data_IF_733490605249
#
_entry.id   IF_733490605249
#
_cell.length_a   1.000
_cell.length_b   1.000
_cell.length_c   1.000
_cell.angle_alpha   90.00
_cell.angle_beta   90.00
_cell.angle_gamma   90.00
#
_symmetry.space_group_name_H-M   'P 1'
#
loop_
_entity.id
_entity.type
_entity.pdbx_description
1 polymer ?
#
# COMPACT_ATOMS: atom_id res chain seq x y z
N UNK A 1 -8.67 41.92 -0.37
CA UNK A 1 -9.25 40.68 -1.04
C UNK A 1 -8.09 39.93 -1.71
N UNK A 2 -7.35 39.11 -0.88
CA UNK A 2 -6.16 38.64 -0.73
C UNK A 2 -6.96 37.22 -1.89
N UNK A 3 -6.36 36.88 -3.25
CA UNK A 3 -6.78 35.58 -4.02
C UNK A 3 -6.22 34.79 -3.60
N UNK A 4 -7.22 33.91 -2.59
CA UNK A 4 -6.49 32.54 -2.43
C UNK A 4 -6.96 31.43 -3.18
N UNK A 5 -6.05 31.73 -4.50
CA UNK A 5 -6.25 30.09 -5.39
C UNK A 5 -4.69 29.71 -5.45
N UNK A 6 -4.63 29.31 -4.25
CA UNK A 6 -2.80 28.27 -4.87
C UNK A 6 -3.65 26.78 -5.16
N UNK A 7 -4.08 26.54 -6.45
CA UNK A 7 -3.52 25.88 -6.87
C UNK A 7 -2.66 24.95 -7.16
N UNK A 8 -2.80 23.45 -6.26
CA UNK A 8 -1.54 22.77 -6.30
C UNK A 8 -1.50 22.16 -7.94
N UNK A 9 -0.21 23.30 -8.50
CA UNK A 9 -0.15 22.74 -10.27
C UNK A 9 0.53 21.53 -10.18
N UNK A 10 0.32 20.22 -10.54
CA UNK A 10 0.87 19.31 -10.58
C UNK A 10 2.37 19.44 -11.19
N UNK A 11 3.26 18.62 -10.76
CA UNK A 11 4.27 18.57 -11.66
C UNK A 11 4.33 18.07 -12.55
N UNK A 12 5.19 18.34 -13.71
CA UNK A 12 5.79 18.13 -14.92
C UNK A 12 5.84 16.26 -14.99
N UNK A 13 6.65 16.01 -13.73
CA UNK A 13 7.12 14.35 -13.88
C UNK A 13 6.72 14.15 -12.60
N UNK A 14 5.46 13.14 -12.27
CA UNK A 14 5.65 12.53 -10.93
C UNK A 14 5.31 11.27 -11.04
N UNK A 15 5.57 10.43 -10.09
CA UNK A 15 4.64 9.22 -9.40
C UNK A 15 3.85 8.94 -8.54
N UNK A 16 2.62 7.44 -9.31
CA UNK A 16 1.85 7.34 -8.91
C UNK A 16 1.84 6.05 -8.15
N UNK A 17 1.43 6.17 -7.14
CA UNK A 17 0.84 4.79 -6.17
C UNK A 17 0.11 4.24 -5.74
N UNK A 18 -0.40 3.09 -6.57
CA UNK A 18 -1.87 2.17 -6.44
C UNK A 18 -1.71 1.31 -5.30
N UNK A 19 -2.18 1.41 -4.12
CA UNK A 19 -1.92 0.64 -3.15
C UNK A 19 -2.48 0.77 -2.25
N UNK A 20 -2.47 -0.11 -0.45
CA UNK A 20 -2.76 -0.16 0.40
C UNK A 20 -2.03 0.97 1.35
N UNK A 21 -2.42 1.42 2.46
CA UNK A 21 -1.63 1.88 3.19
C UNK A 21 -2.63 1.76 5.05
N UNK A 22 -1.93 1.24 5.91
CA UNK A 22 -2.41 0.65 7.25
C UNK A 22 -1.24 1.20 8.47
N UNK A 23 -2.35 0.79 9.37
CA UNK A 23 -1.67 0.72 10.79
C UNK A 23 -1.06 -0.52 11.11
N UNK A 24 0.43 -0.61 11.75
CA UNK A 24 0.85 -2.19 12.01
C UNK A 24 0.91 -1.54 13.62
N UNK A 25 0.18 -2.67 13.91
CA UNK A 25 -0.02 -2.84 15.20
C UNK A 25 1.08 -4.18 16.01
N UNK A 26 2.34 -3.91 16.61
CA UNK A 26 3.30 -5.11 16.61
C UNK A 26 3.23 -5.15 18.16
N UNK A 27 3.06 -6.24 18.86
CA UNK A 27 3.09 -6.48 20.50
C UNK A 27 4.47 -7.40 20.21
N UNK A 28 5.15 -7.22 21.35
CA UNK A 28 6.78 -7.58 21.31
C UNK A 28 6.86 -8.02 22.65
N UNK A 29 6.52 -9.36 23.26
CA UNK A 29 7.14 -10.37 24.66
C UNK A 29 8.79 -9.72 25.28
N UNK A 30 8.67 -9.87 26.51
CA UNK A 30 9.81 -9.18 26.83
C UNK A 30 10.27 -10.52 27.76
N UNK A 31 9.83 -11.53 27.32
CA UNK A 31 10.45 -12.96 27.48
C UNK A 31 9.51 -13.71 26.63
N UNK A 32 10.03 -15.10 26.85
CA UNK A 32 9.26 -16.62 26.20
C UNK A 32 7.71 -16.65 26.52
N UNK A 33 7.08 -16.37 25.39
CA UNK A 33 5.73 -16.36 25.44
C UNK A 33 5.14 -17.80 26.13
N UNK A 34 4.32 -17.49 26.88
CA UNK A 34 3.37 -18.12 27.31
C UNK A 34 1.97 -18.56 27.01
N UNK A 35 1.63 -19.40 26.21
CA UNK A 35 0.39 -19.89 25.75
C UNK A 35 -1.12 -19.48 26.53
N UNK A 36 -1.68 -18.46 26.07
CA UNK A 36 -3.41 -18.38 26.77
C UNK A 36 -3.00 -17.75 28.10
N UNK A 37 -2.14 -16.85 28.17
CA UNK A 37 -1.91 -16.36 29.41
C UNK A 37 -1.59 -14.65 28.78
N UNK A 38 -1.37 -13.87 29.89
CA UNK A 38 -0.94 -12.30 29.68
C UNK A 38 0.38 -12.19 30.13
N UNK A 39 0.84 -12.03 28.40
CA UNK A 39 2.86 -11.64 28.49
C UNK A 39 3.15 -10.33 28.78
N UNK A 40 3.87 -10.20 29.39
CA UNK A 40 4.46 -8.41 29.83
C UNK A 40 4.94 -8.27 28.49
N UNK A 41 4.79 -6.84 27.81
CA UNK A 41 5.39 -6.84 26.67
C UNK A 41 5.38 -5.22 26.34
N UNK A 42 6.00 -5.05 24.89
CA UNK A 42 6.00 -3.84 24.47
C UNK A 42 4.75 -3.49 23.21
N UNK A 43 3.79 -2.81 23.36
CA UNK A 43 3.28 -2.62 22.13
C UNK A 43 3.63 -1.10 21.11
N UNK A 44 4.12 -1.46 20.02
CA UNK A 44 4.16 -0.09 18.87
C UNK A 44 3.09 0.13 17.66
N UNK A 45 2.85 0.97 17.85
CA UNK A 45 2.50 1.63 16.56
C UNK A 45 2.87 1.96 15.46
N UNK A 46 3.00 1.78 14.02
CA UNK A 46 3.57 2.61 12.86
C UNK A 46 2.56 2.79 11.74
N UNK A 47 2.57 3.25 11.05
CA UNK A 47 2.11 3.82 9.72
C UNK A 47 3.28 3.07 8.61
N UNK A 48 2.17 2.22 7.92
CA UNK A 48 2.81 1.39 7.13
C UNK A 48 1.99 0.83 6.05
N UNK A 49 2.09 -0.25 5.45
CA UNK A 49 1.53 -0.79 4.22
C UNK A 49 2.25 -1.00 2.72
N UNK A 50 2.23 -1.35 2.59
CA UNK A 50 3.15 -1.74 1.40
C UNK A 50 2.94 -0.53 -0.12
N UNK A 51 1.90 -0.21 -0.27
CA UNK A 51 1.82 1.37 -1.20
C UNK A 51 2.45 2.39 -0.56
N UNK A 52 2.08 2.69 0.69
CA UNK A 52 2.56 3.66 1.90
C UNK A 52 4.21 3.49 1.68
N UNK A 53 4.70 2.40 1.89
CA UNK A 53 6.38 2.29 2.07
C UNK A 53 6.74 2.22 0.55
N UNK A 54 6.58 1.95 -0.40
CA UNK A 54 6.97 2.61 -1.65
C UNK A 54 6.81 4.13 -2.05
N UNK A 55 5.83 4.65 -1.87
CA UNK A 55 5.24 6.09 -2.17
C UNK A 55 6.10 6.50 -1.22
N UNK A 56 6.53 6.61 0.15
CA UNK A 56 7.56 7.04 1.28
C UNK A 56 9.23 6.92 0.37
N UNK A 57 9.26 5.63 0.00
CA UNK A 57 10.69 5.34 -0.55
C UNK A 57 10.79 6.36 -2.30
N UNK A 58 9.96 6.79 -2.91
CA UNK A 58 9.96 7.65 -3.71
C UNK A 58 9.42 9.16 -3.84
N UNK A 59 9.07 9.60 -2.66
CA UNK A 59 9.02 10.81 -2.39
C UNK A 59 11.03 11.06 -1.62
N UNK A 60 10.88 9.74 -0.67
CA UNK A 60 13.01 10.14 -0.17
C UNK A 60 13.85 10.16 -1.52
N UNK A 61 13.62 9.69 -2.49
CA UNK A 61 14.62 9.78 -4.14
C UNK A 61 14.27 10.76 -4.78
N UNK A 62 13.18 12.17 -4.09
CA UNK A 62 13.06 13.11 -4.58
C UNK A 62 12.14 13.23 -5.89
N UNK A 63 11.33 12.31 -6.05
CA UNK A 63 10.40 12.32 -6.76
C UNK A 63 8.72 12.97 -6.37
N UNK A 64 8.38 13.49 -6.54
CA UNK A 64 7.22 14.49 -6.63
C UNK A 64 5.94 12.78 -6.43
N UNK A 65 5.54 12.52 -5.23
CA UNK A 65 4.57 10.94 -5.19
C UNK A 65 3.19 10.92 -4.54
N UNK A 66 2.35 11.03 -5.49
CA UNK A 66 0.80 10.68 -5.48
C UNK A 66 0.56 9.31 -4.82
N UNK A 67 -0.09 8.97 -3.53
CA UNK A 67 -0.89 7.53 -3.51
C UNK A 67 -2.16 7.93 -3.65
N UNK A 68 -2.44 7.21 -4.69
CA UNK A 68 -3.85 6.69 -4.70
C UNK A 68 -4.17 5.07 -4.06
N UNK A 69 -5.19 5.84 -2.68
CA UNK A 69 -5.42 4.97 -1.92
C UNK A 69 -6.88 4.95 -1.15
N UNK A 70 -7.26 4.28 -0.30
CA UNK A 70 -8.59 4.48 0.59
C UNK A 70 -8.00 4.35 2.47
N UNK A 71 -8.64 5.55 2.96
CA UNK A 71 -8.44 5.41 4.67
C UNK A 71 -10.06 5.54 5.53
N UNK A 72 -10.03 5.28 6.05
CA UNK A 72 -11.26 5.41 7.08
C UNK A 72 -11.35 6.98 7.97
N UNK A 73 -12.31 7.60 8.26
CA UNK A 73 -12.11 8.80 9.02
C UNK A 73 -12.12 8.49 10.66
N UNK A 74 -11.43 7.24 11.04
CA UNK A 74 -11.14 7.06 12.03
C UNK A 74 -9.71 7.74 12.48
N UNK A 75 -9.64 7.40 13.87
CA UNK A 75 -7.90 8.12 14.71
C UNK A 75 -6.65 7.35 13.40
N UNK A 76 -6.86 6.04 13.37
CA UNK A 76 -6.04 5.07 12.60
C UNK A 76 -5.77 5.98 10.87
N UNK A 77 -6.69 6.30 10.12
CA UNK A 77 -6.69 7.35 9.06
C UNK A 77 -6.04 8.77 9.32
N UNK A 78 -6.47 9.27 10.58
CA UNK A 78 -5.76 10.79 10.84
C UNK A 78 -4.23 10.11 11.14
N UNK A 79 -4.01 9.55 11.69
CA UNK A 79 -2.68 9.10 11.95
C UNK A 79 -1.75 8.55 10.39
N UNK A 80 -2.32 8.21 9.89
CA UNK A 80 -2.03 7.59 7.92
C UNK A 80 -1.52 9.07 7.60
N UNK A 81 -2.55 9.64 7.33
CA UNK A 81 -2.68 11.07 6.79
C UNK A 81 -2.01 12.21 7.35
N UNK A 82 -1.00 12.02 8.34
CA UNK A 82 -0.13 12.87 8.84
C UNK A 82 0.83 12.30 8.76
N UNK A 83 0.81 11.13 9.05
CA UNK A 83 2.68 10.38 7.94
C UNK A 83 3.07 10.59 6.76
N UNK A 84 1.90 10.78 5.97
CA UNK A 84 2.15 10.48 4.77
C UNK A 84 2.55 12.18 3.81
N UNK A 85 1.54 12.86 4.94
CA UNK A 85 2.58 14.66 5.04
C UNK A 85 3.81 15.05 5.68
N UNK A 86 4.05 14.35 6.71
CA UNK A 86 5.20 14.10 7.20
C UNK A 86 6.52 13.70 6.04
N UNK A 87 6.40 12.43 5.54
CA UNK A 87 6.97 12.03 4.00
C UNK A 87 6.51 12.85 3.01
N UNK A 88 6.60 13.97 2.56
CA UNK A 88 6.09 14.54 1.36
C UNK A 88 5.42 13.67 0.31
N UNK A 89 4.22 12.60 0.54
CA UNK A 89 3.37 11.70 0.18
C UNK A 89 1.88 12.81 -0.30
N UNK A 90 1.77 13.16 -1.22
CA UNK A 90 0.42 13.71 -2.23
C UNK A 90 -0.64 12.74 -1.89
N UNK A 91 -1.59 12.85 -1.18
CA UNK A 91 -3.15 12.60 -0.78
C UNK A 91 -4.35 12.75 -1.74
N UNK A 92 -3.70 13.90 -2.57
CA UNK A 92 -5.07 14.78 -3.57
C UNK A 92 -5.69 13.97 -4.29
N UNK A 93 -5.16 12.68 -4.70
CA UNK A 93 -6.21 11.72 -5.33
C UNK A 93 -6.50 10.23 -4.64
N UNK A 94 -6.04 10.56 -3.23
CA UNK A 94 -7.05 9.22 -2.49
C UNK A 94 -8.28 9.56 -1.65
N UNK A 95 -8.70 8.43 -1.15
CA UNK A 95 -10.30 8.95 -0.11
C UNK A 95 -10.00 8.69 0.90
N UNK A 96 -10.82 9.48 1.40
CA UNK A 96 -11.76 9.15 2.90
C UNK A 96 -12.61 8.80 3.28
N UNK A 97 -12.86 7.38 3.56
CA UNK A 97 -14.43 6.81 3.68
C UNK A 97 -14.91 7.13 4.82
N UNK A 98 -16.38 7.95 4.95
CA UNK A 98 -16.82 8.16 6.01
C UNK A 98 -17.54 7.17 6.57
N UNK A 99 -17.31 6.57 8.37
CA UNK A 99 -17.91 6.15 8.56
C UNK A 99 -16.90 4.52 8.51
N UNK A 100 -16.55 4.51 7.74
CA UNK A 100 -15.14 3.49 7.67
C UNK A 100 -13.86 3.33 8.65
N UNK A 101 -13.31 1.85 8.78
CA UNK A 101 -12.05 1.75 9.63
C UNK A 101 -10.57 1.88 8.43
N UNK A 102 -9.79 2.53 8.94
CA UNK A 102 -8.82 2.57 8.11
C UNK A 102 -8.17 0.71 8.46
N UNK A 103 -7.50 0.53 7.24
CA UNK A 103 -6.77 -0.65 7.37
C UNK A 103 -5.96 -0.93 8.73
N UNK A 104 -5.82 -2.16 9.14
CA UNK A 104 -5.05 -2.33 10.56
C UNK A 104 -4.23 -3.66 10.21
N UNK A 105 -2.28 -3.60 10.45
CA UNK A 105 -2.35 -5.28 10.28
C UNK A 105 -1.55 -5.34 11.95
N UNK A 106 -2.15 -5.86 12.57
CA UNK A 106 -1.97 -6.51 14.20
C UNK A 106 -1.15 -7.88 13.73
N UNK A 107 0.14 -7.71 14.69
CA UNK A 107 0.70 -9.00 15.00
C UNK A 107 1.34 -9.35 15.95
N UNK A 108 1.82 -10.15 16.47
CA UNK A 108 2.30 -10.23 17.87
C UNK A 108 3.80 -11.45 17.53
N UNK A 109 4.89 -10.73 17.75
CA UNK A 109 6.52 -11.63 17.73
C UNK A 109 6.19 -12.14 18.76
N UNK A 110 7.68 -13.18 18.60
CA UNK A 110 8.41 -13.87 20.40
C UNK A 110 9.31 -12.90 20.56
N UNK A 111 9.95 -13.14 21.51
CA UNK A 111 11.28 -12.82 22.44
C UNK A 111 12.51 -12.68 21.21
N UNK A 112 12.48 -13.25 20.51
CA UNK A 112 13.58 -13.31 18.96
C UNK A 112 13.21 -12.11 18.34
N UNK A 113 12.07 -11.99 17.88
CA UNK A 113 11.22 -11.09 17.36
C UNK A 113 10.80 -11.61 15.78
N UNK A 114 10.55 -13.14 16.29
CA UNK A 114 9.88 -13.91 15.03
C UNK A 114 8.65 -13.91 14.99
N UNK A 115 7.64 -13.72 13.88
CA UNK A 115 6.12 -13.75 13.70
C UNK A 115 5.62 -15.04 14.63
N UNK A 116 4.95 -15.01 15.49
CA UNK A 116 3.76 -16.06 16.28
C UNK A 116 2.80 -15.71 15.47
N UNK A 117 2.11 -14.79 15.44
CA UNK A 117 0.65 -14.71 14.63
C UNK A 117 0.38 -13.38 14.24
N UNK A 118 -0.54 -13.28 13.39
CA UNK A 118 -0.85 -12.04 12.68
C UNK A 118 -2.53 -11.87 12.47
N UNK A 119 -2.93 -10.83 12.60
CA UNK A 119 -4.70 -10.41 12.03
C UNK A 119 -4.41 -8.98 11.30
N UNK A 120 -4.74 -9.34 9.69
CA UNK A 120 -5.30 -8.16 9.14
C UNK A 120 -7.06 -8.20 8.74
N UNK A 121 -6.88 -6.59 8.86
CA UNK A 121 -8.09 -5.99 8.72
C UNK A 121 -7.92 -5.07 7.27
N UNK A 122 -8.10 -5.85 6.46
CA UNK A 122 -7.78 -4.98 4.62
C UNK A 122 -8.97 -5.18 3.92
N UNK A 123 -9.58 -4.62 5.05
CA UNK A 123 -11.42 -4.92 3.96
C UNK A 123 -11.58 -3.16 2.69
N UNK A 124 -11.06 -2.32 3.84
CA UNK A 124 -11.42 -1.31 2.84
C UNK A 124 -10.52 -0.91 1.49
N UNK A 125 -9.36 -1.63 1.72
CA UNK A 125 -8.83 -1.97 0.36
C UNK A 125 -9.76 -2.57 -1.06
N UNK A 126 -10.82 -2.89 -1.24
CA UNK A 126 -11.26 -3.73 -1.68
C UNK A 126 -11.81 -1.90 -2.35
N UNK A 127 -12.17 -1.03 -1.84
CA UNK A 127 -12.81 0.14 -2.48
C UNK A 127 -11.79 1.15 -3.55
N UNK A 128 -10.16 0.54 -3.86
CA UNK A 128 -10.09 0.87 -4.47
C UNK A 128 -10.08 -0.04 -6.14
N UNK A 129 -11.20 -0.08 -6.60
CA UNK A 129 -11.53 -0.97 -7.57
C UNK A 129 -11.85 -0.19 -9.04
N UNK A 130 -12.36 -0.68 -10.43
CA UNK A 130 -12.51 0.28 -11.45
C UNK A 130 -12.84 1.52 -11.34
N UNK A 131 -14.03 1.65 -10.93
CA UNK A 131 -15.15 2.38 -10.59
C UNK A 131 -14.29 3.99 -9.78
N UNK A 132 -13.36 3.73 -9.34
CA UNK A 132 -12.69 4.32 -7.81
C UNK A 132 -11.48 5.05 -9.06
N UNK A 133 -10.64 3.97 -9.63
CA UNK A 133 -10.13 4.49 -10.50
C UNK A 133 -10.33 5.63 -11.92
N UNK A 134 -11.15 5.01 -12.50
CA UNK A 134 -11.74 5.46 -13.66
C UNK A 134 -11.73 7.39 -13.41
N UNK A 135 -11.97 7.78 -12.48
CA UNK A 135 -12.44 9.28 -11.86
C UNK A 135 -10.80 9.76 -12.69
N UNK A 136 -9.53 9.09 -11.93
CA UNK A 136 -8.64 9.30 -12.16
C UNK A 136 -7.54 8.75 -13.31
N UNK A 137 -8.07 8.22 -14.14
CA UNK A 137 -7.18 7.56 -15.40
C UNK A 137 -6.25 8.65 -15.75
N UNK A 138 -7.14 9.67 -16.46
CA UNK A 138 -6.42 10.43 -17.03
C UNK A 138 -4.80 11.35 -16.28
N UNK A 139 -4.71 11.28 -14.91
CA UNK A 139 -3.82 11.79 -13.87
C UNK A 139 -2.99 11.02 -13.65
N UNK A 140 -3.26 9.20 -13.74
CA UNK A 140 -2.93 7.90 -13.90
C UNK A 140 -1.96 7.89 -15.00
N UNK A 141 -2.83 7.91 -16.19
CA UNK A 141 -1.70 8.09 -17.29
C UNK A 141 -0.78 9.02 -17.69
N UNK A 142 -0.98 10.41 -16.81
CA UNK A 142 0.07 11.26 -17.23
C UNK A 142 1.76 10.98 -16.00
N UNK A 143 1.42 9.75 -15.25
CA UNK A 143 2.42 9.42 -14.49
C UNK A 143 3.64 9.19 -15.04
N UNK A 144 5.30 9.39 -14.69
CA UNK A 144 6.40 8.82 -15.34
C UNK A 144 6.56 7.27 -15.27
N UNK A 145 5.05 7.07 -13.96
CA UNK A 145 5.41 5.74 -13.82
C UNK A 145 4.27 5.64 -12.83
N UNK A 146 3.94 4.18 -13.03
CA UNK A 146 2.48 3.84 -11.69
C UNK A 146 3.06 2.40 -11.34
N UNK A 147 2.95 2.95 -9.65
CA UNK A 147 3.63 1.63 -9.22
C UNK A 147 2.35 0.89 -8.29
N UNK A 148 2.13 -0.71 -8.10
CA UNK A 148 0.94 -1.18 -7.86
C UNK A 148 1.53 -2.16 -6.93
N UNK A 149 0.48 -2.54 -5.75
CA UNK A 149 0.86 -3.66 -4.55
C UNK A 149 -0.22 -4.52 -4.59
N UNK A 150 0.25 -5.66 -4.78
CA UNK A 150 -0.92 -6.65 -4.67
C UNK A 150 -2.28 -6.80 -3.55
N UNK A 151 -2.09 -5.81 -2.86
CA UNK A 151 -3.29 -5.19 -1.91
C UNK A 151 -4.52 -5.21 -2.53
N UNK A 152 -4.31 -4.66 -3.79
CA UNK A 152 -5.75 -4.68 -5.12
C UNK A 152 -6.09 -5.59 -5.24
N UNK A 153 -7.85 -6.03 -5.84
CA UNK A 153 -8.12 -7.06 -6.22
C UNK A 153 -8.01 -7.11 -7.67
N UNK A 154 -8.02 -8.83 -7.60
CA UNK A 154 -7.93 -9.19 -9.42
C UNK A 154 -8.40 -8.38 -10.34
N UNK A 155 -9.90 -8.23 -10.22
CA UNK A 155 -10.75 -6.72 -10.80
C UNK A 155 -9.92 -6.16 -11.26
N UNK A 156 -9.90 -5.44 -9.85
CA UNK A 156 -8.72 -4.01 -10.48
C UNK A 156 -7.69 -4.25 -10.98
N UNK A 157 -6.64 -5.29 -10.67
CA UNK A 157 -5.40 -5.81 -11.53
C UNK A 157 -5.79 -5.65 -12.94
N UNK A 158 -6.88 -6.08 -13.48
CA UNK A 158 -7.33 -5.96 -14.60
C UNK A 158 -7.77 -5.14 -15.48
N UNK A 159 -8.36 -4.61 -14.77
CA UNK A 159 -8.40 -3.10 -15.34
C UNK A 159 -7.69 -2.18 -15.66
N UNK A 160 -6.61 -2.20 -14.88
CA UNK A 160 -5.53 -1.39 -14.61
C UNK A 160 -4.63 -1.37 -15.77
N UNK A 161 -4.39 -3.13 -15.95
CA UNK A 161 -3.73 -3.59 -17.32
C UNK A 161 -4.32 -3.64 -18.49
N UNK A 162 -5.73 -2.90 -19.04
CA UNK A 162 -6.48 -2.55 -19.46
C UNK A 162 -5.97 -1.07 -20.08
N UNK A 163 -6.11 -0.01 -19.17
CA UNK A 163 -6.62 1.02 -19.13
C UNK A 163 -5.45 2.25 -18.69
N UNK A 164 -4.60 1.47 -18.03
CA UNK A 164 -3.29 2.44 -17.87
C UNK A 164 -2.36 2.11 -18.78
N UNK A 165 -1.78 3.17 -18.92
CA UNK A 165 -0.79 3.88 -20.08
C UNK A 165 0.45 4.14 -19.84
N UNK A 166 0.60 4.66 -18.75
CA UNK A 166 1.86 4.58 -17.80
C UNK A 166 2.76 3.46 -17.69
N UNK A 167 3.79 3.43 -17.49
CA UNK A 167 5.01 1.92 -17.21
C UNK A 167 4.47 1.51 -16.03
N UNK A 168 3.98 0.34 -15.36
CA UNK A 168 3.45 -0.14 -14.71
C UNK A 168 5.26 -1.04 -14.22
N UNK A 169 5.02 -0.41 -12.64
CA UNK A 169 6.08 -1.55 -11.75
C UNK A 169 5.07 -2.00 -10.31
N UNK A 170 5.54 -3.20 -10.18
CA UNK A 170 4.79 -3.90 -9.12
C UNK A 170 5.54 -4.79 -7.64
N UNK A 171 4.98 -4.21 -6.86
CA UNK A 171 5.24 -4.91 -5.81
C UNK A 171 4.15 -6.49 -5.39
N UNK A 172 4.80 -7.70 -5.04
CA UNK A 172 3.83 -8.72 -4.99
C UNK A 172 3.65 -9.16 -3.85
N UNK A 173 3.77 -8.24 -2.44
CA UNK A 173 3.63 -7.86 -1.51
C UNK A 173 3.70 -9.77 -0.56
N UNK A 174 3.13 -10.80 -0.98
CA UNK A 174 2.99 -11.88 -0.23
C UNK A 174 3.16 -12.97 -1.67
N UNK A 175 3.33 -14.30 -1.36
CA UNK A 175 3.16 -15.43 -2.04
C UNK A 175 2.20 -15.74 -2.10
N UNK A 176 1.07 -15.55 -1.48
CA UNK A 176 -0.70 -15.79 -1.63
C UNK A 176 -1.09 -14.53 -2.59
N UNK A 177 -0.60 -13.73 -2.43
CA UNK A 177 -0.93 -12.43 -3.08
C UNK A 177 -0.07 -12.13 -4.59
N UNK A 178 0.95 -12.62 -4.57
CA UNK A 178 1.39 -12.94 -6.29
C UNK A 178 0.84 -13.01 -7.16
N UNK A 179 -0.06 -14.09 -7.12
CA UNK A 179 -0.83 -14.01 -7.91
C UNK A 179 -1.96 -13.50 -8.72
N UNK A 180 -2.49 -12.11 -7.95
CA UNK A 180 -3.02 -11.41 -8.78
C UNK A 180 -2.30 -10.22 -9.31
N UNK A 181 -1.05 -10.36 -9.89
CA UNK A 181 -0.66 -9.88 -10.84
C UNK A 181 -0.41 -11.20 -12.21
N UNK A 182 -0.98 -12.32 -12.28
CA UNK A 182 -1.16 -13.36 -13.10
C UNK A 182 -1.76 -12.47 -14.57
N UNK A 183 -2.60 -11.89 -14.44
CA UNK A 183 -3.55 -11.43 -15.38
C UNK A 183 -3.18 -9.83 -16.33
N UNK A 184 -1.97 -9.78 -15.55
CA UNK A 184 -1.12 -8.72 -16.15
C UNK A 184 0.25 -8.26 -15.88
N UNK A 185 0.97 -9.46 -15.88
CA UNK A 185 2.23 -9.95 -15.97
C UNK A 185 3.11 -9.53 -17.22
N UNK A 186 2.32 -9.60 -18.33
CA UNK A 186 2.75 -8.75 -20.22
C UNK A 186 2.59 -7.71 -20.03
N UNK A 187 1.96 -6.75 -19.04
CA UNK A 187 1.86 -5.26 -19.26
C UNK A 187 3.09 -4.93 -18.20
N UNK A 188 3.73 -5.51 -17.26
CA UNK A 188 4.57 -5.01 -15.87
C UNK A 188 5.93 -4.29 -16.91
N UNK A 189 6.07 -3.28 -16.65
CA UNK A 189 7.17 -2.79 -17.05
C UNK A 189 8.48 -3.18 -16.26
N UNK A 190 8.26 -3.55 -14.78
CA UNK A 190 8.80 -3.77 -13.66
C UNK A 190 8.05 -4.92 -12.76
N UNK A 191 8.32 -5.98 -12.11
CA UNK A 191 7.55 -6.82 -10.96
C UNK A 191 9.33 -6.72 -9.77
N UNK A 192 8.82 -6.71 -8.81
CA UNK A 192 9.54 -7.40 -7.67
C UNK A 192 9.33 -8.14 -6.89
N UNK A 193 9.10 -9.48 -7.63
CA UNK A 193 8.86 -10.41 -5.96
C UNK A 193 10.32 -10.73 -5.32
N UNK A 194 10.18 -11.39 -4.06
CA UNK A 194 10.96 -11.62 -3.10
C UNK A 194 11.78 -13.47 -4.05
N UNK A 195 12.10 -14.18 -3.64
CA UNK A 195 12.55 -15.54 -3.73
C UNK A 195 11.35 -16.50 -3.79
N UNK A 196 10.91 -16.27 -2.52
CA UNK A 196 9.37 -17.23 -1.95
C UNK A 196 8.26 -16.97 -3.18
N UNK A 197 8.17 -15.56 -3.65
CA UNK A 197 6.78 -15.28 -3.74
C UNK A 197 7.17 -15.24 -5.75
N UNK A 198 8.55 -15.62 -6.01
CA UNK A 198 9.12 -15.61 -7.91
C UNK A 198 8.59 -17.01 -7.51
N UNK A 199 9.24 -17.49 -6.81
CA UNK A 199 8.92 -19.04 -7.04
C UNK A 199 7.50 -19.46 -7.47
N UNK A 200 6.52 -18.90 -6.41
CA UNK A 200 4.95 -18.94 -6.68
C UNK A 200 4.42 -18.90 -8.56
N UNK A 201 5.06 -17.67 -8.73
CA UNK A 201 4.96 -17.01 -9.81
C UNK A 201 5.63 -17.57 -11.11
N UNK A 202 6.65 -18.11 -10.73
CA UNK A 202 7.22 -18.81 -12.33
C UNK A 202 7.06 -20.51 -12.28
N UNK A 203 6.85 -21.66 -10.81
CA UNK A 203 7.02 -22.51 -10.72
C UNK A 203 7.96 -23.42 -10.76
N UNK A 204 9.05 -22.69 -10.53
CA UNK A 204 10.26 -22.99 -10.29
C UNK A 204 10.95 -23.07 -8.85
N UNK A 205 10.99 -24.38 -8.25
CA UNK A 205 11.26 -24.35 -6.76
C UNK A 205 12.82 -23.31 -6.55
N UNK A 206 12.82 -22.95 -5.51
CA UNK A 206 13.80 -22.06 -4.68
C UNK A 206 14.90 -23.91 -4.96
N UNK A 207 16.17 -23.52 -5.07
CA UNK A 207 16.69 -24.65 -5.26
C UNK A 207 18.11 -24.31 -3.45
#
# INVERSE_FOLDING_TARGET
>A
MADMTSGNTVPDRYVVVIGGMNMDICGRPTSTVVDRDSNPGVVSMSAGGVGQNIAQNMAHLGMPTYLITVYGDDENGKTLERSCAANNINLDYAAQLEGRRSSTYMFITDDTGDLLVAVNDMEICKEINPAFLESRLDFINGAAICLLDANLEPETMAWIGEHVTAPLFGDTVSTVKAHRFDTILNKMTVLKPNDLEESVLTGIGIA
#
